data_IF_015319423478
#
_entry.id   IF_015319423478
#
_cell.length_a   1.000
_cell.length_b   1.000
_cell.length_c   1.000
_cell.angle_alpha   90.00
_cell.angle_beta   90.00
_cell.angle_gamma   90.00
#
_symmetry.space_group_name_H-M   'P 1'
#
loop_
_entity.id
_entity.type
_entity.pdbx_description
1 polymer ?
#
# COMPACT_ATOMS: atom_id res chain seq x y z
N UNK A 1 20.80 8.68 -22.07
CA UNK A 1 19.30 8.85 -21.76
C UNK A 1 18.73 7.33 -21.61
N UNK A 2 17.84 6.69 -20.84
CA UNK A 2 16.89 5.67 -20.48
C UNK A 2 16.59 5.16 -21.78
N UNK A 3 16.96 4.59 -22.93
CA UNK A 3 16.12 4.02 -24.18
C UNK A 3 14.75 3.57 -23.82
N UNK A 4 13.76 3.77 -23.17
CA UNK A 4 12.98 3.34 -23.35
C UNK A 4 12.34 2.30 -22.26
N UNK A 5 13.64 1.66 -21.55
CA UNK A 5 13.58 0.43 -21.06
C UNK A 5 12.84 0.74 -19.56
N UNK A 6 12.35 1.88 -19.56
CA UNK A 6 12.24 2.20 -17.62
C UNK A 6 10.74 2.82 -18.22
N UNK A 7 9.89 2.73 -17.21
CA UNK A 7 8.71 3.33 -17.28
C UNK A 7 8.61 4.00 -15.82
N UNK A 8 7.59 5.52 -15.84
CA UNK A 8 7.61 6.42 -14.82
C UNK A 8 6.34 6.50 -14.53
N UNK A 9 5.31 6.17 -13.14
CA UNK A 9 4.51 6.49 -12.72
C UNK A 9 4.11 7.35 -11.55
N UNK A 10 2.83 8.46 -11.49
CA UNK A 10 3.12 9.90 -10.60
C UNK A 10 3.94 10.94 -11.27
N UNK A 11 4.03 11.69 -10.13
CA UNK A 11 3.90 11.50 -8.63
C UNK A 11 2.46 11.65 -8.40
N UNK A 12 1.96 10.75 -7.63
CA UNK A 12 0.37 11.09 -6.35
C UNK A 12 1.02 11.63 -5.03
N UNK A 13 -0.27 11.77 -4.51
CA UNK A 13 -0.06 12.39 -2.52
C UNK A 13 -0.03 11.39 -2.17
N UNK A 14 0.87 11.26 -1.01
CA UNK A 14 0.89 10.53 -0.24
C UNK A 14 -0.37 9.57 0.42
N UNK A 15 -1.08 10.26 0.92
CA UNK A 15 -2.62 10.16 1.05
C UNK A 15 -3.07 9.30 0.62
N UNK A 16 -3.00 9.34 -1.21
CA UNK A 16 -3.07 9.06 -2.17
C UNK A 16 -2.76 7.43 -2.14
N UNK A 17 -1.60 6.92 -2.01
CA UNK A 17 -0.76 5.95 -2.35
C UNK A 17 -1.31 5.43 -0.98
N UNK A 18 -1.08 5.71 0.41
CA UNK A 18 -1.27 4.88 1.27
C UNK A 18 -2.64 4.26 1.21
N UNK A 19 -3.71 4.75 1.04
CA UNK A 19 -4.79 4.73 0.90
C UNK A 19 -5.21 3.56 0.34
N UNK A 20 -4.46 3.73 -1.41
CA UNK A 20 -4.69 2.50 -2.39
C UNK A 20 -4.08 0.92 -1.78
N UNK A 21 -2.68 1.34 -0.89
CA UNK A 21 -2.06 0.23 -0.56
C UNK A 21 -2.94 -0.24 0.73
N UNK A 22 -4.03 0.12 1.09
CA UNK A 22 -4.68 -0.69 2.15
C UNK A 22 -4.67 -0.18 3.76
N UNK A 23 -3.84 1.14 3.86
CA UNK A 23 -3.78 1.34 5.36
C UNK A 23 -4.70 1.55 6.04
N UNK A 24 -6.41 1.59 6.18
CA UNK A 24 -7.09 2.03 7.01
C UNK A 24 -7.48 0.31 7.45
N UNK A 25 -7.32 -0.58 6.57
CA UNK A 25 -7.24 -1.86 7.21
C UNK A 25 -6.27 -2.19 7.84
N UNK A 26 -5.19 -1.75 7.59
CA UNK A 26 -3.97 -1.88 8.40
C UNK A 26 -4.30 -1.24 9.49
N UNK A 27 -4.80 -0.54 9.86
CA UNK A 27 -4.57 0.97 10.97
C UNK A 27 -5.97 -0.42 12.00
N UNK A 28 -6.98 -0.50 11.69
CA UNK A 28 -7.90 -1.32 11.91
C UNK A 28 -7.56 -2.76 12.70
N UNK A 29 -6.67 -3.46 11.84
CA UNK A 29 -6.10 -4.85 12.20
C UNK A 29 -5.12 -4.15 13.45
N UNK A 30 -4.39 -3.64 13.95
CA UNK A 30 -3.32 -2.68 14.64
C UNK A 30 -4.03 -2.35 16.01
N UNK A 31 -5.52 -1.23 15.70
CA UNK A 31 -6.02 -1.25 16.99
C UNK A 31 -6.93 -2.49 17.68
N UNK A 32 -7.23 -3.49 17.02
CA UNK A 32 -8.11 -4.56 17.68
C UNK A 32 -6.91 -5.43 18.34
N UNK A 33 -5.43 -5.53 17.71
CA UNK A 33 -4.73 -6.09 17.87
C UNK A 33 -4.11 -5.54 19.62
N UNK A 34 -3.85 -4.02 19.70
CA UNK A 34 -3.72 -3.53 20.64
C UNK A 34 -4.06 -3.30 21.84
N UNK A 35 -3.62 -3.53 22.97
CA UNK A 35 -3.74 -3.94 24.03
C UNK A 35 -3.66 -2.45 25.32
N UNK A 36 -2.77 -1.62 25.20
CA UNK A 36 -2.78 -0.43 25.77
C UNK A 36 -3.01 0.63 25.18
N UNK A 37 -3.54 1.47 25.98
CA UNK A 37 -4.22 2.65 25.14
C UNK A 37 -3.00 3.66 24.74
N UNK A 38 -1.75 3.62 25.27
CA UNK A 38 -0.78 4.90 24.73
C UNK A 38 -0.52 4.38 23.22
N UNK A 39 -0.04 3.08 22.58
CA UNK A 39 -0.02 2.24 21.43
C UNK A 39 -1.20 2.84 20.74
N UNK A 40 -2.28 2.42 21.26
CA UNK A 40 -3.58 2.83 20.20
C UNK A 40 -3.62 4.47 19.99
N UNK A 41 -3.28 5.25 21.10
CA UNK A 41 -3.47 6.68 20.76
C UNK A 41 -2.15 7.29 20.33
N UNK A 42 -1.10 6.72 20.26
CA UNK A 42 0.48 6.52 19.12
C UNK A 42 -0.10 6.01 17.64
N UNK A 43 -0.96 5.19 17.18
CA UNK A 43 -1.27 4.44 16.07
C UNK A 43 -2.12 5.59 15.54
N UNK A 44 -3.65 6.14 16.04
CA UNK A 44 -4.32 7.44 15.37
C UNK A 44 -3.56 8.21 15.43
N UNK A 45 -2.98 9.14 15.71
CA UNK A 45 -1.77 10.22 16.11
C UNK A 45 -1.23 10.03 15.08
N UNK A 46 -0.12 9.19 14.73
CA UNK A 46 0.89 8.86 13.43
C UNK A 46 -0.13 8.61 12.25
N UNK A 47 -0.99 8.00 12.37
CA UNK A 47 -2.00 7.90 11.08
C UNK A 47 -2.45 9.10 10.52
N UNK A 48 -2.86 9.73 11.62
CA UNK A 48 -3.60 11.28 11.14
C UNK A 48 -2.20 12.67 10.81
N UNK A 49 -1.16 11.86 11.62
CA UNK A 49 0.03 12.99 10.93
C UNK A 49 0.18 12.58 9.06
N UNK A 50 0.14 10.93 8.62
CA UNK A 50 1.02 10.17 7.75
C UNK A 50 -0.41 11.09 6.10
N UNK A 51 -2.28 10.47 7.27
CA UNK A 51 -3.10 11.01 6.44
C UNK A 51 -3.52 12.20 5.83
N UNK A 52 -3.24 13.07 6.99
CA UNK A 52 -3.96 14.63 6.52
C UNK A 52 -3.64 15.47 5.55
N UNK A 53 -3.98 15.73 4.86
CA UNK A 53 -3.56 16.74 3.61
C UNK A 53 -2.99 17.98 4.26
N UNK A 54 -3.11 18.59 5.47
CA UNK A 54 -2.56 19.66 5.85
C UNK A 54 -1.22 19.29 6.48
N UNK A 55 -0.94 18.46 6.56
CA UNK A 55 0.28 17.68 7.00
C UNK A 55 1.12 17.11 5.84
N UNK A 56 1.51 15.57 6.04
CA UNK A 56 1.93 14.75 5.06
C UNK A 56 1.15 14.17 4.25
N UNK A 57 -0.07 14.22 4.05
CA UNK A 57 -0.81 13.70 3.35
C UNK A 57 -0.54 14.11 1.84
N UNK A 58 -0.74 15.47 1.67
CA UNK A 58 -0.33 16.52 0.99
C UNK A 58 0.99 17.31 0.54
N UNK A 59 1.53 16.86 1.13
CA UNK A 59 3.40 17.56 1.26
C UNK A 59 3.98 16.43 0.65
N UNK A 60 3.82 15.20 1.12
CA UNK A 60 4.96 14.33 0.45
C UNK A 60 4.07 13.14 -0.64
N UNK A 61 4.72 12.94 -1.42
CA UNK A 61 4.56 12.44 -3.27
C UNK A 61 4.97 11.10 -3.53
N UNK A 62 4.47 10.21 -3.90
CA UNK A 62 5.37 9.06 -4.27
C UNK A 62 5.32 8.87 -6.03
N UNK A 63 6.55 8.74 -6.32
CA UNK A 63 6.97 8.57 -7.82
C UNK A 63 7.68 6.66 -7.52
N UNK A 64 7.19 6.07 -9.16
CA UNK A 64 8.04 5.07 -9.40
C UNK A 64 8.33 5.01 -10.75
N UNK A 65 9.76 4.13 -10.46
CA UNK A 65 10.18 4.33 -11.28
C UNK A 65 10.58 2.71 -12.14
N UNK A 66 10.04 2.26 -12.78
CA UNK A 66 9.79 0.10 -13.22
C UNK A 66 10.28 -0.01 -14.67
N UNK A 67 10.80 -1.37 -14.87
CA UNK A 67 11.07 -1.67 -16.01
C UNK A 67 9.56 -1.81 -17.01
N UNK A 68 9.61 -0.95 -18.09
CA UNK A 68 8.78 -0.63 -19.14
C UNK A 68 8.21 -2.53 -19.32
N UNK A 69 8.38 -3.32 -19.38
CA UNK A 69 8.22 -5.02 -19.59
C UNK A 69 7.09 -5.18 -18.48
N UNK A 70 7.18 -4.60 -17.63
CA UNK A 70 5.85 -4.78 -16.42
C UNK A 70 4.58 -3.89 -16.22
N UNK A 71 4.68 -3.19 -17.62
CA UNK A 71 3.47 -2.10 -18.11
C UNK A 71 2.98 -3.09 -19.48
N UNK A 72 3.41 -3.53 -19.90
CA UNK A 72 3.07 -3.96 -21.33
C UNK A 72 2.58 -5.29 -20.64
N UNK A 73 1.33 -5.82 -21.02
CA UNK A 73 0.88 -7.03 -20.56
C UNK A 73 1.53 -7.95 -21.46
N UNK A 74 1.82 -9.54 -21.08
CA UNK A 74 2.68 -10.72 -21.51
C UNK A 74 1.33 -10.97 -22.99
N UNK A 75 1.57 -11.00 -23.69
CA UNK A 75 0.89 -11.68 -25.04
C UNK A 75 0.58 -12.94 -24.56
N UNK A 76 -0.63 -13.14 -25.02
CA UNK A 76 -1.29 -14.35 -24.06
C UNK A 76 -0.40 -16.21 -24.33
N UNK A 77 0.69 -15.73 -24.74
CA UNK A 77 1.39 -17.45 -25.13
C UNK A 77 2.34 -17.90 -23.57
N UNK A 78 2.49 -16.82 -22.72
CA UNK A 78 3.20 -17.24 -21.03
C UNK A 78 2.15 -17.59 -20.00
N UNK A 79 1.58 -19.14 -20.44
CA UNK A 79 1.02 -19.34 -19.11
C UNK A 79 1.84 -19.30 -17.78
N UNK A 80 1.17 -18.35 -16.60
CA UNK A 80 2.04 -18.47 -15.27
C UNK A 80 1.89 -20.04 -14.99
N UNK A 81 2.61 -21.17 -15.03
CA UNK A 81 2.41 -22.24 -13.60
C UNK A 81 2.98 -21.34 -12.26
N UNK A 82 2.12 -21.23 -11.42
CA UNK A 82 2.56 -21.79 -10.15
C UNK A 82 1.10 -20.83 -9.38
N UNK A 83 0.56 -21.69 -8.76
CA UNK A 83 -0.44 -21.76 -7.91
C UNK A 83 0.06 -22.15 -6.42
N UNK A 84 0.72 -21.75 -6.03
CA UNK A 84 0.86 -22.11 -4.28
C UNK A 84 0.33 -20.79 -3.93
N UNK A 85 -0.84 -21.11 -2.78
CA UNK A 85 -1.39 -20.31 -1.97
C UNK A 85 -0.49 -19.19 -1.37
N UNK A 86 -0.74 -17.94 -1.49
CA UNK A 86 0.50 -16.93 -0.40
C UNK A 86 -0.15 -17.24 1.01
N UNK A 87 0.96 -17.12 1.88
CA UNK A 87 1.13 -17.56 3.08
C UNK A 87 -0.34 -16.17 3.68
N UNK A 88 -1.02 -16.82 4.37
CA UNK A 88 -1.73 -15.30 5.17
C UNK A 88 -0.98 -14.26 5.88
N UNK A 89 -2.24 -13.13 5.76
CA UNK A 89 -1.33 -11.96 5.85
C UNK A 89 -1.63 -11.96 7.34
N UNK A 90 -0.61 -11.91 8.32
CA UNK A 90 -1.15 -11.50 10.06
C UNK A 90 -2.44 -10.49 10.32
N UNK A 91 -3.61 -11.12 11.45
CA UNK A 91 -4.36 -10.06 11.15
C UNK A 91 -5.06 -9.99 10.44
N UNK A 92 -4.93 -10.47 9.00
CA UNK A 92 -5.84 -9.98 7.97
C UNK A 92 -7.29 -10.87 8.36
N UNK A 93 -7.13 -11.78 8.58
CA UNK A 93 -8.06 -13.54 8.63
C UNK A 93 -9.24 -13.08 9.39
N UNK A 94 -8.93 -12.31 10.40
CA UNK A 94 -9.97 -11.62 11.24
C UNK A 94 -10.73 -10.25 11.17
N UNK A 95 -10.52 -9.93 9.50
CA UNK A 95 -11.36 -8.74 9.05
C UNK A 95 -12.33 -9.51 8.28
N UNK A 96 -13.02 -10.80 8.89
CA UNK A 96 -14.45 -10.76 8.01
C UNK A 96 -15.26 -10.05 8.63
N UNK A 97 -15.41 -9.03 7.12
CA UNK A 97 -16.92 -8.18 6.93
C UNK A 97 -17.98 -8.87 7.37
N UNK A 98 -18.30 -8.12 8.59
CA UNK A 98 -20.04 -8.42 9.01
C UNK A 98 -20.82 -7.24 8.15
#
# INVERSE_FOLDING_TARGET
MAQGKTATLGPIKQREFLKNMGIDLRLQVLLQNSSDTATREQLLHSYAMLMNPEKMGDCFNFFALLPHHRLVHPDKKDKPESKSPLPPVAGFNELLLK
#
